data_IF_663904445071
#
_entry.id   IF_663904445071
#
_cell.length_a   1.000
_cell.length_b   1.000
_cell.length_c   1.000
_cell.angle_alpha   90.00
_cell.angle_beta   90.00
_cell.angle_gamma   90.00
#
_symmetry.space_group_name_H-M   'P 1'
#
loop_
_entity.id
_entity.type
_entity.pdbx_description
1 polymer ?
#
# COMPACT_ATOMS: atom_id res chain seq x y z
N UNK A 1 -43.35 14.16 4.27
CA UNK A 1 -43.13 12.75 3.10
C UNK A 1 -41.41 12.17 3.80
N UNK A 2 -41.89 11.08 5.10
CA UNK A 2 -40.71 10.31 5.57
C UNK A 2 -39.34 9.95 4.34
N UNK A 3 -38.65 10.37 4.24
CA UNK A 3 -37.52 9.47 3.60
C UNK A 3 -37.33 7.92 3.93
N UNK A 4 -37.85 6.47 2.86
CA UNK A 4 -38.03 5.53 2.88
C UNK A 4 -36.04 4.66 3.09
N UNK A 5 -36.10 4.03 4.35
CA UNK A 5 -34.82 3.35 4.01
C UNK A 5 -34.05 2.45 3.06
N UNK A 6 -33.03 3.70 1.46
CA UNK A 6 -32.66 2.76 0.79
C UNK A 6 -32.29 1.38 1.42
N UNK A 7 -32.59 0.27 0.47
CA UNK A 7 -32.20 -0.98 0.90
C UNK A 7 -30.89 -1.09 0.59
N UNK A 8 -30.05 -1.65 1.49
CA UNK A 8 -28.38 -2.46 1.51
C UNK A 8 -28.13 -2.91 0.24
N UNK A 9 -26.76 -2.88 -0.17
CA UNK A 9 -26.31 -2.98 -1.10
C UNK A 9 -25.77 -4.75 -1.16
N UNK A 10 -26.21 -4.68 -2.41
CA UNK A 10 -26.49 -6.78 -2.24
C UNK A 10 -24.46 -6.65 -2.07
N UNK A 11 -24.19 -8.05 -1.11
CA UNK A 11 -22.77 -8.29 -1.03
C UNK A 11 -21.57 -8.49 -2.03
N UNK A 12 -20.30 -7.90 -1.81
CA UNK A 12 -19.88 -7.63 -2.86
C UNK A 12 -19.49 -9.54 -3.28
N UNK A 13 -19.86 -9.93 -4.44
CA UNK A 13 -18.89 -11.10 -4.69
C UNK A 13 -17.76 -11.11 -4.67
N UNK A 14 -16.45 -12.27 -4.07
CA UNK A 14 -15.13 -12.15 -4.18
C UNK A 14 -15.18 -13.05 -5.14
N UNK A 15 -13.87 -12.68 -5.69
CA UNK A 15 -13.45 -13.85 -7.18
C UNK A 15 -13.15 -15.09 -6.01
N UNK A 16 -13.23 -16.42 -7.08
CA UNK A 16 -12.30 -17.30 -6.66
C UNK A 16 -11.30 -17.49 -6.14
N UNK A 17 -10.24 -18.18 -5.52
CA UNK A 17 -8.86 -18.04 -5.39
C UNK A 17 -8.04 -18.27 -6.49
N UNK A 18 -8.14 -18.75 -7.86
CA UNK A 18 -7.86 -18.93 -8.85
C UNK A 18 -8.10 -17.54 -9.97
N UNK A 19 -9.10 -17.18 -9.95
CA UNK A 19 -8.63 -15.87 -10.51
C UNK A 19 -7.85 -14.57 -10.06
N UNK A 20 -8.84 -14.83 -8.22
CA UNK A 20 -7.56 -13.74 -7.23
C UNK A 20 -5.72 -13.83 -7.60
N UNK A 21 -5.32 -15.47 -7.90
CA UNK A 21 -4.49 -15.40 -8.22
C UNK A 21 -3.78 -14.95 -9.65
N UNK A 22 -4.60 -15.06 -10.37
CA UNK A 22 -4.38 -14.47 -12.00
C UNK A 22 -4.49 -13.46 -11.93
N UNK A 23 -4.97 -12.28 -11.40
CA UNK A 23 -5.49 -11.17 -11.47
C UNK A 23 -4.18 -10.51 -10.47
N UNK A 24 -3.24 -11.18 -9.43
CA UNK A 24 -2.35 -10.75 -8.75
C UNK A 24 -0.83 -11.22 -9.59
N UNK A 25 -1.25 -12.21 -10.34
CA UNK A 25 0.32 -12.24 -10.81
C UNK A 25 0.19 -10.96 -12.00
N UNK A 26 -0.84 -10.80 -13.10
CA UNK A 26 -1.08 -9.71 -13.72
C UNK A 26 -0.73 -8.42 -12.79
N UNK A 27 -0.96 -7.92 -11.80
CA UNK A 27 -0.43 -6.42 -10.80
C UNK A 27 1.26 -6.76 -10.76
N UNK A 28 1.72 -7.77 -10.49
CA UNK A 28 3.46 -7.86 -10.00
C UNK A 28 3.87 -8.00 -11.40
N UNK A 29 3.23 -8.24 -12.68
CA UNK A 29 4.19 -7.95 -13.94
C UNK A 29 4.11 -6.50 -14.47
N UNK A 30 3.13 -5.77 -13.74
CA UNK A 30 3.44 -4.61 -14.21
C UNK A 30 4.67 -3.80 -13.30
N UNK A 31 5.35 -2.64 -14.34
CA UNK A 31 6.15 -1.55 -13.24
C UNK A 31 6.09 -0.71 -12.36
N UNK A 32 7.13 -1.18 -11.12
CA UNK A 32 7.02 -0.85 -10.05
C UNK A 32 6.58 0.74 -10.09
N UNK A 33 6.38 1.91 -8.74
CA UNK A 33 6.38 3.41 -8.84
C UNK A 33 7.66 3.72 -9.20
N UNK A 34 7.44 4.57 -10.17
CA UNK A 34 8.49 5.27 -10.83
C UNK A 34 9.30 5.88 -9.98
N UNK A 35 9.20 6.16 -8.08
CA UNK A 35 9.64 7.08 -7.69
C UNK A 35 10.89 5.73 -6.68
N UNK A 36 10.28 4.85 -6.79
CA UNK A 36 11.30 3.35 -6.33
C UNK A 36 12.32 3.34 -6.51
N UNK A 37 12.89 3.90 -7.80
CA UNK A 37 14.16 4.20 -8.73
C UNK A 37 15.22 4.94 -7.95
N UNK A 38 14.37 5.95 -7.45
CA UNK A 38 15.16 6.94 -6.29
C UNK A 38 15.40 6.70 -5.07
N UNK A 39 14.33 6.04 -4.51
CA UNK A 39 13.91 5.98 -3.31
C UNK A 39 15.14 4.32 -2.26
N UNK A 40 14.83 3.22 -3.43
CA UNK A 40 15.38 1.86 -2.85
C UNK A 40 17.02 1.98 -2.75
N UNK A 41 17.68 2.65 -3.59
CA UNK A 41 18.85 2.84 -3.46
C UNK A 41 19.33 3.32 -2.19
N UNK A 42 19.01 4.31 -1.56
CA UNK A 42 18.91 5.67 -0.67
C UNK A 42 18.66 4.66 0.58
N UNK A 43 17.08 3.87 0.58
CA UNK A 43 16.21 3.17 2.10
C UNK A 43 17.45 1.75 2.32
N UNK A 44 17.88 1.38 1.09
CA UNK A 44 18.73 -0.41 1.43
C UNK A 44 19.76 0.14 2.23
N UNK A 45 20.59 0.78 2.07
CA UNK A 45 21.44 1.10 3.52
C UNK A 45 20.88 1.62 4.62
N UNK A 46 20.11 2.31 4.62
CA UNK A 46 19.60 2.86 5.99
C UNK A 46 19.12 1.62 6.63
N UNK A 47 18.38 0.80 6.10
CA UNK A 47 17.47 -0.77 6.85
C UNK A 47 18.89 -1.49 6.59
N UNK A 48 19.70 -1.45 6.23
CA UNK A 48 21.11 -2.49 6.54
C UNK A 48 21.74 -1.77 8.12
N UNK A 49 21.94 -0.28 7.88
CA UNK A 49 22.45 0.01 9.23
C UNK A 49 21.79 -0.36 10.24
N UNK A 50 20.65 -0.52 10.35
CA UNK A 50 19.65 -1.05 11.19
C UNK A 50 19.57 -2.54 11.53
N UNK A 51 20.08 -3.59 10.54
CA UNK A 51 20.10 -5.01 11.03
C UNK A 51 18.71 -5.24 10.34
N UNK A 52 17.96 -4.25 9.48
CA UNK A 52 16.76 -5.06 8.80
C UNK A 52 16.68 -5.53 7.71
N UNK A 53 15.95 -6.54 7.17
CA UNK A 53 16.11 -6.69 5.64
C UNK A 53 15.92 -5.99 4.68
N UNK A 54 16.73 -5.37 3.46
CA UNK A 54 16.78 -4.77 3.07
C UNK A 54 15.07 -4.60 1.82
N UNK A 55 14.61 -5.63 1.94
CA UNK A 55 13.58 -6.02 1.12
C UNK A 55 12.38 -5.25 1.71
N UNK A 56 12.30 -5.09 3.14
CA UNK A 56 11.39 -4.38 4.07
C UNK A 56 11.06 -2.77 3.31
N UNK A 57 12.11 -2.31 2.66
CA UNK A 57 11.88 -1.04 1.83
C UNK A 57 10.92 -1.00 1.04
N UNK A 58 10.21 -2.20 0.42
CA UNK A 58 9.34 -2.17 -0.55
C UNK A 58 7.98 -2.45 0.17
N UNK A 59 7.74 -2.24 1.91
CA UNK A 59 6.47 -1.19 2.56
C UNK A 59 5.75 -0.37 1.99
N UNK A 60 7.12 0.44 2.24
CA UNK A 60 6.41 1.95 1.42
C UNK A 60 5.54 1.95 0.21
N UNK A 61 6.20 1.01 -0.66
CA UNK A 61 4.99 0.66 -2.10
C UNK A 61 3.57 0.76 -1.74
N UNK A 62 3.74 -0.34 -0.69
CA UNK A 62 2.09 -0.63 -0.05
C UNK A 62 1.94 0.70 -0.21
N UNK A 63 2.07 1.03 1.27
CA UNK A 63 1.70 1.91 1.99
C UNK A 63 1.39 3.70 1.62
N UNK A 64 2.30 3.93 0.60
CA UNK A 64 2.39 5.61 0.01
C UNK A 64 2.60 5.47 -1.47
N UNK A 65 3.60 4.29 -1.74
CA UNK A 65 3.67 4.21 -3.74
C UNK A 65 4.75 5.04 -3.44
N UNK A 66 5.66 5.18 -2.81
CA UNK A 66 6.98 5.98 -2.18
C UNK A 66 6.56 7.94 -2.27
N UNK A 67 5.37 8.19 -1.97
CA UNK A 67 5.20 9.69 -1.67
C UNK A 67 5.81 9.83 -0.08
N UNK A 68 6.66 10.64 -0.09
CA UNK A 68 6.94 11.43 1.15
C UNK A 68 5.67 12.33 1.96
N UNK A 69 4.89 12.63 1.11
CA UNK A 69 4.22 13.64 1.49
C UNK A 69 2.59 13.07 1.93
N UNK A 70 2.55 11.29 1.69
CA UNK A 70 1.37 10.90 2.08
C UNK A 70 0.74 11.18 3.48
N UNK A 71 -0.47 11.01 3.35
CA UNK A 71 -1.06 11.41 4.69
C UNK A 71 -2.89 10.38 4.83
N UNK A 72 -2.61 9.41 5.70
CA UNK A 72 -4.17 8.99 6.11
C UNK A 72 -4.76 9.95 6.72
N UNK A 73 -6.85 9.61 6.81
CA UNK A 73 -7.54 10.61 7.13
C UNK A 73 -7.38 10.46 8.98
N UNK A 74 -6.57 9.63 9.05
CA UNK A 74 -6.39 8.77 11.00
C UNK A 74 -4.98 9.51 11.42
N UNK A 75 -4.46 9.99 10.35
CA UNK A 75 -3.05 10.86 11.11
C UNK A 75 -1.83 10.36 10.43
N UNK A 76 -1.61 8.56 9.96
CA UNK A 76 -0.35 7.81 9.48
C UNK A 76 -0.04 9.62 8.42
N UNK A 77 1.20 9.18 8.44
CA UNK A 77 2.57 9.72 7.35
C UNK A 77 3.96 9.60 7.22
N UNK A 78 3.89 10.29 5.87
CA UNK A 78 4.96 9.99 4.99
C UNK A 78 4.95 8.49 4.17
N UNK A 79 6.59 7.77 3.57
CA UNK A 79 6.87 6.68 3.08
C UNK A 79 6.26 5.36 3.89
N UNK A 80 6.41 5.60 4.98
CA UNK A 80 6.05 4.10 5.62
C UNK A 80 4.24 4.12 6.71
N UNK A 81 3.80 5.64 6.39
CA UNK A 81 2.53 5.87 6.92
C UNK A 81 2.73 5.46 8.32
N UNK A 82 3.93 5.98 8.72
CA UNK A 82 3.93 5.77 10.26
C UNK A 82 3.07 6.99 11.39
N UNK A 83 2.58 6.38 12.27
CA UNK A 83 1.29 7.10 13.15
C UNK A 83 2.36 8.24 14.82
N UNK A 84 1.66 9.17 14.52
CA UNK A 84 2.46 10.44 15.20
C UNK A 84 2.37 10.16 16.92
N UNK A 85 1.36 8.77 17.25
CA UNK A 85 0.76 8.41 18.76
C UNK A 85 1.06 6.81 19.47
N UNK A 86 2.25 6.64 18.29
CA UNK A 86 2.13 5.10 18.70
C UNK A 86 3.87 5.76 19.80
#
# INVERSE_FOLDING_TARGET
PKPTPKAPAPPKVHPGPKVQRALWMKKVSQPGPAAAKSYVPVLKPVFASQKLPGELVWIAEVESGFDPRARSPVGATGLYQLMPDT
#
